data_IF_907787631432
#
_entry.id   IF_907787631432
#
_cell.length_a   1.000
_cell.length_b   1.000
_cell.length_c   1.000
_cell.angle_alpha   90.00
_cell.angle_beta   90.00
_cell.angle_gamma   90.00
#
_symmetry.space_group_name_H-M   'P 1'
#
loop_
_entity.id
_entity.type
_entity.pdbx_description
1 polymer ?
#
# COMPACT_ATOMS: atom_id res chain seq x y z
N UNK A 1 -30.40 8.65 -0.04
CA UNK A 1 -28.62 8.92 0.07
C UNK A 1 -28.41 8.74 -1.24
N UNK A 2 -27.43 9.82 -2.13
CA UNK A 2 -26.57 9.78 -3.03
C UNK A 2 -25.76 8.46 -2.96
N UNK A 3 -25.51 7.68 -4.10
CA UNK A 3 -23.99 6.75 -4.08
C UNK A 3 -23.29 7.35 -4.38
N UNK A 4 -22.05 6.73 -3.71
CA UNK A 4 -20.65 7.20 -4.04
C UNK A 4 -19.53 5.93 -4.20
N UNK A 5 -18.83 6.37 -4.99
CA UNK A 5 -17.92 5.04 -5.58
C UNK A 5 -17.40 4.13 -3.71
N UNK A 6 -16.76 5.03 -3.34
CA UNK A 6 -16.95 3.89 -1.71
C UNK A 6 -17.27 3.91 -0.92
N UNK A 7 -18.78 3.75 -1.56
CA UNK A 7 -19.73 2.62 -0.41
C UNK A 7 -19.79 1.23 -0.77
N UNK A 8 -19.06 1.43 -2.24
CA UNK A 8 -18.85 -0.54 -2.83
C UNK A 8 -17.62 -0.96 -2.95
N UNK A 9 -16.50 0.11 -1.94
CA UNK A 9 -15.19 0.20 -2.44
C UNK A 9 -14.75 -0.90 -1.52
N UNK A 10 -13.65 -1.56 -1.95
CA UNK A 10 -12.86 -2.90 -1.00
C UNK A 10 -11.64 -2.19 -1.17
N UNK A 11 -10.86 -2.14 0.35
CA UNK A 11 -9.58 -1.44 0.58
C UNK A 11 -8.79 -2.80 1.09
N UNK A 12 -7.71 -2.28 0.22
CA UNK A 12 -6.46 -3.29 0.89
C UNK A 12 -5.53 -2.28 1.42
N UNK A 13 -5.22 -2.47 2.34
CA UNK A 13 -4.12 -1.78 3.22
C UNK A 13 -2.87 -2.58 2.94
N UNK A 14 -1.48 -1.50 2.38
CA UNK A 14 -0.56 -2.18 2.41
C UNK A 14 0.92 -1.37 3.42
N UNK A 15 1.29 -2.24 4.22
CA UNK A 15 2.64 -1.84 4.66
C UNK A 15 3.94 -1.52 3.77
N UNK A 16 4.28 -0.98 3.71
CA UNK A 16 5.44 -0.30 2.20
C UNK A 16 6.62 -1.75 2.91
N UNK A 17 7.08 -1.35 3.61
CA UNK A 17 8.52 -1.96 4.22
C UNK A 17 8.19 -3.29 4.31
N UNK A 18 7.11 -4.37 4.45
CA UNK A 18 7.18 -5.27 4.54
C UNK A 18 6.42 -6.35 3.52
N UNK A 19 5.66 -5.46 2.12
CA UNK A 19 4.80 -5.79 1.16
C UNK A 19 6.15 -6.52 0.71
N UNK A 20 6.92 -6.04 -0.69
CA UNK A 20 7.64 -6.56 -1.54
C UNK A 20 8.87 -5.36 -1.58
N UNK A 21 10.05 -6.09 -1.52
CA UNK A 21 11.35 -5.65 -1.54
C UNK A 21 12.09 -5.77 -3.30
N UNK A 22 12.06 -4.86 -3.27
CA UNK A 22 12.74 -4.45 -5.61
C UNK A 22 14.08 -4.12 -5.14
N UNK A 23 14.73 -4.14 -4.31
CA UNK A 23 16.19 -3.62 -4.18
C UNK A 23 16.79 -4.41 -3.72
N UNK A 24 16.63 -5.32 -2.91
CA UNK A 24 17.75 -6.77 -2.05
C UNK A 24 18.22 -6.11 -0.72
N UNK A 25 17.39 -4.88 -0.22
CA UNK A 25 17.87 -4.37 0.67
C UNK A 25 17.15 -4.51 2.22
N UNK A 26 16.00 -5.80 1.67
CA UNK A 26 14.83 -6.51 3.02
C UNK A 26 14.18 -5.81 3.73
N UNK A 27 13.75 -4.19 2.82
CA UNK A 27 12.89 -3.44 3.14
C UNK A 27 11.95 -3.41 1.88
N UNK A 28 10.63 -3.72 2.24
CA UNK A 28 9.54 -3.38 0.43
C UNK A 28 9.63 -1.67 0.37
N UNK A 29 9.52 -1.83 -0.70
CA UNK A 29 9.26 -0.28 -1.49
C UNK A 29 8.71 -0.16 -2.55
N UNK A 30 8.40 1.09 -3.30
CA UNK A 30 7.31 1.64 -4.23
C UNK A 30 7.40 0.88 -5.46
N UNK A 31 8.86 0.53 -5.87
CA UNK A 31 8.45 -0.09 -7.30
C UNK A 31 8.13 -1.73 -6.93
N UNK A 32 8.28 -2.32 -5.56
CA UNK A 32 7.75 -3.18 -5.13
C UNK A 32 6.10 -3.41 -4.98
N UNK A 33 5.95 -2.48 -4.66
CA UNK A 33 4.28 -1.95 -4.76
C UNK A 33 3.90 -2.45 -6.42
N UNK A 34 4.45 -1.40 -6.67
CA UNK A 34 4.00 -1.17 -8.00
C UNK A 34 3.74 -2.38 -9.00
N UNK A 35 5.03 -3.36 -8.84
CA UNK A 35 5.22 -4.30 -8.95
C UNK A 35 3.91 -5.65 -8.78
N UNK A 36 3.22 -5.49 -8.04
CA UNK A 36 2.26 -6.13 -7.34
C UNK A 36 0.66 -5.93 -7.83
N UNK A 37 0.60 -4.40 -8.47
CA UNK A 37 -0.78 -3.84 -8.89
C UNK A 37 -1.37 -5.22 -9.68
N UNK A 38 -0.94 -5.77 -10.30
CA UNK A 38 -1.39 -7.03 -11.43
C UNK A 38 -2.44 -7.72 -10.28
N UNK A 39 -1.34 -8.37 -9.35
CA UNK A 39 -2.21 -9.06 -8.63
C UNK A 39 -3.19 -8.38 -7.16
N UNK A 40 -2.82 -7.56 -7.45
CA UNK A 40 -3.97 -6.33 -6.28
C UNK A 40 -5.56 -5.99 -7.55
N UNK A 41 -5.16 -6.23 -8.61
CA UNK A 41 -6.42 -6.00 -9.67
C UNK A 41 -7.12 -7.31 -9.76
N UNK A 42 -6.13 -8.46 -9.67
CA UNK A 42 -7.17 -9.98 -9.96
C UNK A 42 -7.63 -10.21 -8.28
N UNK A 43 -7.29 -9.83 -7.53
CA UNK A 43 -7.84 -9.29 -6.05
C UNK A 43 -9.37 -9.00 -6.24
N UNK A 44 -9.22 -7.54 -6.92
CA UNK A 44 -10.41 -7.33 -7.14
C UNK A 44 -10.81 -6.12 -5.96
N UNK A 45 -9.80 -5.61 -4.95
CA UNK A 45 -9.64 -4.08 -4.70
C UNK A 45 -9.60 -3.16 -5.86
N UNK A 46 -10.22 -1.94 -4.82
CA UNK A 46 -11.01 -0.51 -5.73
C UNK A 46 -10.00 0.72 -4.77
N UNK A 47 -9.02 0.14 -4.02
CA UNK A 47 -8.39 1.22 -3.56
C UNK A 47 -7.29 0.65 -2.62
N UNK A 48 -6.04 1.22 -2.62
CA UNK A 48 -4.92 0.77 -1.50
C UNK A 48 -5.11 1.92 -0.47
N UNK A 49 -5.09 1.41 1.02
CA UNK A 49 -4.98 2.45 1.73
C UNK A 49 -3.36 2.15 2.50
N UNK A 50 -2.41 2.82 1.79
CA UNK A 50 -0.91 3.06 2.14
C UNK A 50 -0.45 3.46 3.24
N UNK A 51 0.24 2.77 4.42
CA UNK A 51 0.41 2.85 5.63
C UNK A 51 1.71 4.36 5.33
N UNK A 52 2.21 4.86 5.82
CA UNK A 52 3.24 6.17 5.43
C UNK A 52 4.52 5.86 4.68
N UNK A 53 4.74 6.85 3.82
CA UNK A 53 5.88 6.91 2.73
C UNK A 53 6.66 8.36 2.99
N UNK A 54 6.23 9.23 3.51
CA UNK A 54 6.89 10.64 3.82
C UNK A 54 8.46 10.20 4.26
N UNK A 55 8.91 11.55 4.61
CA UNK A 55 10.60 11.43 5.49
C UNK A 55 10.33 11.53 6.68
N UNK A 56 10.93 10.09 7.52
CA UNK A 56 10.53 10.43 8.97
C UNK A 56 11.51 9.96 9.66
N UNK A 57 12.24 9.91 10.78
CA UNK A 57 13.06 9.37 11.50
C UNK A 57 12.89 7.76 12.39
N UNK A 58 11.86 7.41 11.46
CA UNK A 58 11.28 5.84 11.56
C UNK A 58 11.39 4.91 13.04
N UNK A 59 10.93 6.23 14.16
CA UNK A 59 11.19 5.47 15.25
C UNK A 59 9.71 4.41 15.71
N UNK A 60 8.50 5.20 14.75
CA UNK A 60 7.37 4.73 14.50
C UNK A 60 6.99 4.31 13.18
N UNK A 61 7.92 3.74 12.43
CA UNK A 61 7.76 3.28 11.00
C UNK A 61 7.09 4.00 10.33
N UNK A 62 7.21 5.86 10.52
CA UNK A 62 6.53 6.63 9.64
C UNK A 62 5.27 7.64 10.14
N UNK A 63 5.12 6.49 11.08
CA UNK A 63 3.67 7.06 12.14
C UNK A 63 4.32 8.16 13.28
N UNK A 64 5.50 8.31 13.95
CA UNK A 64 6.58 8.85 14.63
C UNK A 64 7.19 10.30 13.89
#
# INVERSE_FOLDING_TARGET
MQEKWWHNAVVYQVYPKSFMDSNGDGIGDLPGITSKLDYLAKLGITAIWLSPVYDSPMDDNGYD
#
